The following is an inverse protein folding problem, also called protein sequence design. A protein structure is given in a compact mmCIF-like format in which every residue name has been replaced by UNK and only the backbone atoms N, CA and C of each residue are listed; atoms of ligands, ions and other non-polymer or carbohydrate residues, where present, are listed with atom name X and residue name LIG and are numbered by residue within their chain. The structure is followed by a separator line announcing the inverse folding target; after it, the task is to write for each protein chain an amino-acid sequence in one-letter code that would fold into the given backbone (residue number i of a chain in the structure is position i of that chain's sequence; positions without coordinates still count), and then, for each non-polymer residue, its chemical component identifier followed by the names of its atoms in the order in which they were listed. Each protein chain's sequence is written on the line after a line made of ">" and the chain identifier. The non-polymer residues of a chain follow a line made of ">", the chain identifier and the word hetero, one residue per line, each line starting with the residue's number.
data_IF_755386688994
#
_entry.id   IF_755386688994
#
_cell.length_a   1.000
_cell.length_b   1.000
_cell.length_c   1.000
_cell.angle_alpha   90.00
_cell.angle_beta   90.00
_cell.angle_gamma   90.00
#
_symmetry.space_group_name_H-M   'P 1'
#
loop_
_entity.id
_entity.type
_entity.pdbx_description
1 polymer ?
#
# COMPACT_ATOMS: atom_id res chain seq x y z
N UNK A 1 -19.66 43.72 58.66
CA UNK A 1 -18.46 43.40 59.77
C UNK A 1 -17.89 43.10 59.00
N UNK A 2 -17.19 43.66 58.98
CA UNK A 2 -15.43 44.13 59.68
C UNK A 2 -14.57 42.78 59.27
N UNK A 3 -13.51 43.24 58.99
CA UNK A 3 -12.81 44.58 58.80
C UNK A 3 -11.28 44.15 58.91
N UNK A 4 -10.29 45.00 58.08
CA UNK A 4 -8.91 45.14 58.34
C UNK A 4 -7.98 44.74 57.71
N UNK A 5 -7.09 44.97 56.34
CA UNK A 5 -6.24 46.07 56.17
C UNK A 5 -4.93 45.78 57.66
N UNK A 6 -3.95 45.61 56.51
CA UNK A 6 -2.60 45.95 57.30
C UNK A 6 -1.24 45.94 56.49
N UNK A 7 -1.05 46.99 56.16
CA UNK A 7 0.07 47.41 54.89
C UNK A 7 1.62 47.05 55.58
N UNK A 8 2.64 47.58 54.30
CA UNK A 8 3.88 48.29 54.18
C UNK A 8 5.27 47.26 54.63
N UNK A 9 6.24 47.21 54.17
CA UNK A 9 7.00 48.01 54.17
C UNK A 9 8.31 48.04 52.96
N UNK A 10 8.92 48.66 52.49
CA UNK A 10 9.92 48.43 51.77
C UNK A 10 11.28 47.63 51.79
N UNK A 11 11.88 47.06 50.87
CA UNK A 11 13.22 47.08 51.03
C UNK A 11 13.60 46.81 49.91
N UNK A 12 14.43 48.46 49.43
CA UNK A 12 15.46 48.80 48.00
C UNK A 12 17.26 48.03 48.26
N UNK A 13 17.09 47.56 47.48
CA UNK A 13 18.76 46.63 47.17
C UNK A 13 19.03 46.53 46.11
N UNK A 14 19.93 47.22 45.50
CA UNK A 14 20.81 47.55 44.59
C UNK A 14 21.07 46.76 43.79
N UNK A 15 21.22 47.38 42.24
CA UNK A 15 21.63 47.01 41.24
C UNK A 15 22.99 46.17 41.03
N UNK A 16 23.04 45.09 40.39
CA UNK A 16 24.33 44.28 40.29
C UNK A 16 24.49 44.38 38.52
N UNK A 17 24.78 44.85 37.45
CA UNK A 17 24.65 44.61 36.40
C UNK A 17 25.84 43.50 36.12
N UNK A 18 25.55 42.56 35.51
CA UNK A 18 26.40 41.64 35.35
C UNK A 18 26.37 41.36 33.79
N UNK A 19 27.05 42.31 32.13
CA UNK A 19 27.10 41.70 31.10
C UNK A 19 27.30 40.44 31.28
N UNK A 20 26.77 39.16 31.37
CA UNK A 20 27.18 38.08 30.42
C UNK A 20 26.59 37.92 29.14
N UNK A 21 27.83 38.32 28.44
CA UNK A 21 27.61 37.83 26.65
C UNK A 21 27.17 36.15 26.77
N UNK A 22 25.28 36.34 26.63
CA UNK A 22 24.80 34.76 26.16
C UNK A 22 25.29 34.78 24.58
N UNK A 23 26.46 33.73 24.92
CA UNK A 23 26.03 32.46 23.58
C UNK A 23 25.07 31.83 23.73
N UNK A 24 24.21 32.58 22.60
CA UNK A 24 23.07 31.50 21.79
C UNK A 24 23.39 29.99 21.58
N UNK A 25 23.28 29.64 22.49
CA UNK A 25 23.40 28.39 21.99
C UNK A 25 22.29 28.09 21.31
N UNK A 26 21.98 28.53 19.85
CA UNK A 26 21.43 27.75 19.15
C UNK A 26 21.14 25.79 19.19
N UNK A 27 21.11 25.55 20.35
CA UNK A 27 20.95 24.09 20.39
C UNK A 27 19.42 23.78 19.53
N UNK A 28 19.63 23.65 18.25
CA UNK A 28 18.71 23.11 17.51
C UNK A 28 18.46 21.81 17.86
N UNK A 29 17.17 21.27 18.57
CA UNK A 29 16.71 20.28 18.72
C UNK A 29 17.22 18.77 17.39
N UNK A 30 17.83 18.49 17.26
CA UNK A 30 18.20 17.47 16.63
C UNK A 30 17.51 16.07 16.36
N UNK A 31 15.98 16.12 16.43
CA UNK A 31 14.69 15.33 16.34
C UNK A 31 15.21 14.73 15.08
N UNK A 32 15.99 13.21 15.34
CA UNK A 32 15.73 12.54 14.26
C UNK A 32 14.81 12.21 13.09
N UNK A 33 14.84 12.69 12.49
CA UNK A 33 13.89 12.51 10.90
C UNK A 33 12.67 11.31 11.45
N UNK A 34 11.71 11.44 10.83
CA UNK A 34 10.85 10.18 11.32
C UNK A 34 9.75 10.53 9.97
N UNK A 35 9.58 8.83 9.65
CA UNK A 35 8.31 8.39 8.57
C UNK A 35 7.35 7.55 9.33
N UNK A 36 5.99 8.16 9.41
CA UNK A 36 4.99 7.15 9.36
C UNK A 36 4.36 6.27 8.35
N UNK A 37 4.48 4.95 8.36
CA UNK A 37 3.81 4.53 7.15
C UNK A 37 2.35 3.47 7.85
N UNK A 38 1.63 4.11 6.89
CA UNK A 38 0.19 3.08 6.68
C UNK A 38 0.18 2.35 5.91
N UNK A 39 -0.48 0.96 6.37
CA UNK A 39 -0.83 0.04 5.41
C UNK A 39 -2.11 0.27 4.99
N UNK A 40 -2.16 -0.39 3.90
CA UNK A 40 -3.48 -0.63 3.28
C UNK A 40 -4.30 -1.83 3.72
N UNK A 41 -3.40 -2.98 4.06
CA UNK A 41 -4.55 -4.08 4.72
C UNK A 41 -3.65 -4.66 6.32
N UNK A 42 -4.62 -5.53 6.02
CA UNK A 42 -3.62 -6.55 7.36
C UNK A 42 -2.00 -6.94 7.14
N UNK A 43 -1.36 -6.66 7.90
CA UNK A 43 -0.02 -7.27 7.44
C UNK A 43 0.05 -8.51 6.66
N UNK A 44 0.95 -8.52 5.58
CA UNK A 44 0.89 -9.68 4.94
C UNK A 44 2.53 -9.73 4.28
N UNK A 45 2.71 -10.31 3.26
CA UNK A 45 4.56 -10.33 2.88
C UNK A 45 4.23 -9.29 1.90
N UNK A 46 3.55 -8.50 1.58
CA UNK A 46 3.79 -7.27 0.91
C UNK A 46 4.63 -6.52 1.66
N UNK A 47 4.24 -6.36 2.77
CA UNK A 47 4.71 -5.40 3.94
C UNK A 47 6.07 -5.82 4.43
N UNK A 48 6.66 -7.05 4.37
CA UNK A 48 8.20 -7.34 4.77
C UNK A 48 8.82 -6.30 4.59
N UNK A 49 9.29 -5.85 3.39
CA UNK A 49 10.50 -5.28 3.41
C UNK A 49 10.81 -3.97 4.20
N UNK A 50 9.33 -3.36 5.00
CA UNK A 50 9.33 -2.42 5.67
C UNK A 50 9.67 -3.29 7.31
N UNK A 51 9.24 -3.85 8.06
CA UNK A 51 9.45 -5.19 8.52
C UNK A 51 10.79 -5.47 9.12
N UNK A 52 11.03 -5.82 8.03
CA UNK A 52 12.44 -6.64 8.10
C UNK A 52 13.51 -5.14 7.86
N UNK A 53 13.51 -4.04 7.32
CA UNK A 53 14.54 -3.03 7.41
C UNK A 53 14.23 -2.36 8.67
N UNK A 54 13.31 -2.25 9.46
CA UNK A 54 13.20 -2.30 11.21
C UNK A 54 13.42 -2.83 11.95
N UNK A 55 13.46 -4.50 12.02
CA UNK A 55 14.04 -5.37 12.38
C UNK A 55 15.46 -5.46 12.36
N UNK A 56 16.14 -5.82 10.87
CA UNK A 56 17.77 -5.51 11.28
C UNK A 56 18.25 -4.03 11.26
N UNK A 57 17.17 -2.91 11.67
CA UNK A 57 18.06 -1.94 12.11
C UNK A 57 18.64 -1.06 11.07
N UNK A 58 17.99 -0.92 9.23
CA UNK A 58 18.72 -0.68 8.34
C UNK A 58 18.02 1.31 8.27
N UNK A 59 16.85 1.37 8.96
CA UNK A 59 16.14 3.04 9.30
C UNK A 59 17.20 3.20 9.98
N UNK A 60 17.42 2.55 11.54
CA UNK A 60 18.50 3.13 12.73
C UNK A 60 19.64 3.98 12.01
N UNK A 61 20.79 3.12 10.94
CA UNK A 61 21.43 2.94 10.65
C UNK A 61 21.56 3.99 9.51
N UNK A 62 20.24 4.37 8.56
CA UNK A 62 20.37 5.42 7.86
C UNK A 62 19.87 7.13 8.69
N UNK A 63 19.54 6.65 9.96
CA UNK A 63 19.41 7.80 10.93
C UNK A 63 18.21 8.42 10.15
N UNK A 64 17.32 7.51 10.60
CA UNK A 64 15.39 7.62 10.74
C UNK A 64 14.92 6.73 11.21
N UNK A 65 13.70 7.54 12.04
CA UNK A 65 12.83 6.58 12.77
C UNK A 65 11.42 6.18 12.10
N UNK A 66 10.96 5.04 12.10
CA UNK A 66 9.62 4.80 10.93
C UNK A 66 8.72 4.08 12.25
N UNK A 67 7.61 4.74 12.10
CA UNK A 67 6.60 4.09 12.71
C UNK A 67 5.70 3.33 12.02
N UNK A 68 5.58 2.07 11.72
CA UNK A 68 4.38 1.41 11.15
C UNK A 68 3.25 1.63 11.82
N UNK A 69 2.46 2.27 11.14
CA UNK A 69 1.00 2.22 11.26
C UNK A 69 -0.05 1.06 10.49
N UNK A 70 -1.22 0.46 11.55
CA UNK A 70 -2.42 -0.26 11.07
C UNK A 70 -2.86 0.08 9.81
N UNK A 71 -3.87 -0.95 9.45
CA UNK A 71 -4.62 -0.23 8.02
C UNK A 71 -5.53 0.76 9.12
N UNK A 72 -6.15 1.77 8.21
CA UNK A 72 -7.20 2.31 8.60
C UNK A 72 -8.12 2.42 8.64
N UNK A 73 -9.80 2.50 9.00
CA UNK A 73 -10.46 2.63 8.56
C UNK A 73 -11.09 2.94 7.09
N UNK A 74 -10.33 4.67 7.04
CA UNK A 74 -10.53 5.35 5.81
C UNK A 74 -9.55 4.96 5.12
N UNK A 75 -8.62 4.07 5.02
CA UNK A 75 -7.65 3.76 4.12
C UNK A 75 -5.93 4.59 4.33
N UNK A 76 -5.13 3.87 3.62
CA UNK A 76 -3.65 4.58 3.20
C UNK A 76 -4.05 6.18 2.82
N UNK A 77 -4.62 5.91 1.59
CA UNK A 77 -4.92 7.25 0.83
C UNK A 77 -5.25 8.32 1.74
N UNK A 78 -6.77 8.04 2.27
CA UNK A 78 -7.05 9.22 3.27
C UNK A 78 -6.22 9.83 4.62
N UNK A 79 -5.53 8.73 4.90
CA UNK A 79 -4.67 8.61 5.74
C UNK A 79 -3.54 9.78 5.44
N UNK A 80 -2.73 9.56 4.27
CA UNK A 80 -1.51 10.39 4.11
C UNK A 80 -2.21 11.30 3.39
N UNK A 81 -2.98 12.03 2.47
CA UNK A 81 -3.90 12.87 2.04
C UNK A 81 -4.10 13.73 3.07
N UNK A 82 -4.61 13.74 4.24
CA UNK A 82 -5.17 14.47 5.59
C UNK A 82 -3.70 14.70 6.57
N UNK A 83 -2.60 13.75 6.07
CA UNK A 83 -1.34 13.99 6.90
C UNK A 83 -1.00 13.12 8.58
N UNK A 84 -2.18 12.28 8.11
CA UNK A 84 -1.82 11.14 9.48
C UNK A 84 -0.97 10.32 9.55
N UNK A 85 -0.50 10.41 8.15
CA UNK A 85 0.64 9.18 7.54
C UNK A 85 1.38 10.08 6.67
N UNK A 86 3.13 10.02 6.60
CA UNK A 86 3.85 10.45 5.57
C UNK A 86 3.37 9.66 4.48
N UNK A 87 3.93 8.49 4.31
CA UNK A 87 3.35 7.51 3.47
C UNK A 87 2.53 6.52 3.41
N UNK A 88 1.79 6.23 2.25
CA UNK A 88 1.05 5.22 2.38
C UNK A 88 1.29 3.87 1.49
N UNK A 89 0.78 2.71 2.08
CA UNK A 89 0.74 1.45 1.27
C UNK A 89 -0.11 1.65 -0.13
N UNK A 90 -0.08 1.81 -1.56
CA UNK A 90 -1.22 1.53 -2.15
C UNK A 90 -0.98 1.15 -3.48
N UNK A 91 -2.06 1.27 -4.76
CA UNK A 91 -1.96 0.97 -6.01
C UNK A 91 -2.00 2.56 -6.51
N UNK A 92 -1.03 2.44 -7.82
CA UNK A 92 -1.35 3.63 -8.84
C UNK A 92 -2.54 3.91 -9.34
N UNK A 93 -3.27 2.85 -9.14
CA UNK A 93 -5.05 3.37 -9.75
C UNK A 93 -5.43 3.62 -8.84
N UNK A 94 -5.14 3.24 -7.12
CA UNK A 94 -6.07 4.24 -6.04
C UNK A 94 -5.95 5.61 -6.50
N UNK A 95 -4.50 6.08 -6.38
CA UNK A 95 -3.80 7.24 -6.38
C UNK A 95 -4.21 8.14 -7.70
N UNK A 96 -4.83 7.36 -8.78
CA UNK A 96 -5.69 8.25 -9.77
C UNK A 96 -6.91 8.54 -9.36
N UNK A 97 -7.50 7.69 -8.52
CA UNK A 97 -8.89 7.37 -8.18
C UNK A 97 -9.50 8.67 -7.05
N UNK A 98 -7.77 8.72 -5.93
CA UNK A 98 -8.15 9.69 -5.16
C UNK A 98 -8.24 10.69 -5.69
N UNK A 99 -6.80 11.03 -6.78
CA UNK A 99 -6.43 12.18 -7.21
C UNK A 99 -7.67 13.24 -7.96
N UNK A 100 -8.63 12.29 -9.08
CA UNK A 100 -9.84 12.49 -9.80
C UNK A 100 -10.25 13.28 -8.65
N UNK A 101 -11.00 12.78 -7.58
CA UNK A 101 -11.75 12.98 -6.54
C UNK A 101 -10.84 13.95 -5.76
N UNK A 102 -9.77 15.16 -6.05
CA UNK A 102 -9.57 16.57 -5.52
C UNK A 102 -8.13 16.20 -4.54
N UNK A 103 -7.59 14.93 -4.00
CA UNK A 103 -6.64 14.80 -3.60
C UNK A 103 -5.26 15.21 -4.57
N UNK A 104 -4.09 15.16 -3.55
CA UNK A 104 -2.46 15.29 -3.65
C UNK A 104 -1.59 14.42 -3.77
N UNK A 105 -2.22 12.94 -3.93
CA UNK A 105 -1.05 12.06 -4.00
C UNK A 105 -0.05 11.97 -4.89
N UNK A 106 1.07 11.26 -4.70
CA UNK A 106 2.10 11.25 -5.62
C UNK A 106 2.53 10.18 -5.45
N UNK A 107 2.36 9.13 -6.50
CA UNK A 107 3.18 7.27 -6.07
C UNK A 107 4.90 7.61 -6.41
N UNK A 108 5.29 6.73 -5.69
CA UNK A 108 7.06 7.02 -5.43
C UNK A 108 7.71 5.87 -5.19
N UNK A 109 7.17 4.95 -5.41
CA UNK A 109 7.71 3.28 -5.54
C UNK A 109 6.83 2.11 -5.84
N UNK A 110 7.44 1.61 -6.95
CA UNK A 110 6.22 0.01 -7.08
C UNK A 110 7.09 -0.75 -6.87
N UNK A 111 6.38 -1.83 -5.94
CA UNK A 111 7.09 -3.58 -5.32
C UNK A 111 6.77 -4.65 -6.42
N UNK A 112 5.92 -4.20 -7.19
CA UNK A 112 5.05 -5.41 -7.96
C UNK A 112 5.43 -5.58 -9.47
N UNK A 113 6.54 -5.84 -10.27
CA UNK A 113 6.49 -5.86 -11.60
C UNK A 113 5.98 -6.70 -11.96
N UNK A 114 5.12 -8.07 -11.97
CA UNK A 114 4.38 -8.61 -12.29
C UNK A 114 2.46 -8.65 -11.74
N UNK A 115 1.77 -8.68 -12.77
CA UNK A 115 0.49 -8.79 -12.20
C UNK A 115 0.26 -9.92 -10.89
N UNK A 116 -0.32 -9.69 -9.70
CA UNK A 116 -0.29 -10.87 -8.25
C UNK A 116 -1.93 -10.77 -8.42
N UNK A 117 -2.81 -10.38 -9.29
CA UNK A 117 -4.49 -10.48 -9.07
C UNK A 117 -4.43 -11.81 -9.78
N UNK A 118 -5.44 -12.50 -9.01
CA UNK A 118 -6.44 -13.46 -10.04
C UNK A 118 -7.97 -13.18 -9.03
N UNK A 119 -8.55 -13.57 -10.58
CA UNK A 119 -10.50 -14.05 -10.21
C UNK A 119 -10.82 -15.22 -9.94
N UNK A 120 -10.97 -15.69 -8.78
CA UNK A 120 -11.02 -17.16 -8.58
C UNK A 120 -12.16 -17.93 -8.02
N UNK A 121 -12.62 -18.86 -8.55
CA UNK A 121 -14.13 -19.43 -7.87
C UNK A 121 -14.18 -20.56 -6.92
N UNK A 122 -14.42 -21.45 -5.97
CA UNK A 122 -14.05 -22.25 -5.64
C UNK A 122 -13.93 -23.53 -6.68
N UNK A 123 -12.76 -24.28 -6.71
CA UNK A 123 -12.09 -25.98 -7.62
C UNK A 123 -13.56 -26.78 -7.82
N UNK A 124 -14.15 -26.79 -6.50
CA UNK A 124 -15.66 -27.52 -6.79
C UNK A 124 -16.95 -26.88 -7.72
N UNK A 125 -16.86 -25.40 -7.95
CA UNK A 125 -17.49 -24.88 -8.56
C UNK A 125 -17.28 -25.49 -10.26
N UNK A 126 -18.22 -26.89 -10.38
CA UNK A 126 -17.78 -27.12 -12.02
C UNK A 126 -18.66 -26.75 -12.97
N UNK A 127 -19.63 -25.70 -12.68
CA UNK A 127 -20.02 -24.71 -13.42
C UNK A 127 -19.41 -22.99 -13.56
N UNK A 128 -17.92 -22.62 -13.29
CA UNK A 128 -17.28 -21.56 -13.31
C UNK A 128 -16.02 -22.37 -14.17
N UNK A 129 -15.59 -22.04 -15.19
CA UNK A 129 -14.46 -22.90 -16.40
C UNK A 129 -13.52 -21.89 -16.62
N UNK A 130 -14.30 -20.27 -16.99
CA UNK A 130 -14.17 -19.65 -17.60
C UNK A 130 -14.45 -17.79 -17.38
N UNK A 131 -13.69 -16.74 -17.18
CA UNK A 131 -14.23 -15.79 -16.97
C UNK A 131 -15.96 -15.36 -17.29
N UNK A 132 -16.39 -15.95 -18.47
CA UNK A 132 -17.94 -15.96 -18.99
C UNK A 132 -18.76 -16.62 -18.44
N UNK A 133 -18.43 -17.70 -17.11
CA UNK A 133 -19.33 -18.10 -16.27
C UNK A 133 -19.21 -17.21 -14.99
N UNK A 134 -18.78 -15.78 -14.76
CA UNK A 134 -19.23 -15.48 -13.68
C UNK A 134 -20.16 -14.23 -14.31
N UNK A 135 -20.84 -14.29 -15.85
CA UNK A 135 -22.37 -13.52 -15.82
C UNK A 135 -23.26 -14.41 -15.40
N UNK A 136 -23.90 -13.08 -14.50
CA UNK A 136 -25.00 -13.39 -13.36
C UNK A 136 -24.35 -13.92 -12.06
N UNK A 137 -23.39 -14.65 -11.71
CA UNK A 137 -22.69 -14.80 -10.51
C UNK A 137 -22.47 -13.32 -9.71
N UNK A 138 -22.27 -13.73 -8.38
CA UNK A 138 -22.02 -12.91 -7.40
C UNK A 138 -20.31 -12.78 -6.92
N UNK A 139 -20.37 -11.90 -7.54
CA UNK A 139 -18.38 -11.20 -7.04
C UNK A 139 -18.57 -10.62 -5.50
N UNK A 140 -17.58 -11.23 -4.65
CA UNK A 140 -16.93 -11.05 -3.22
C UNK A 140 -15.96 -10.10 -3.20
N UNK A 141 -16.32 -9.18 -2.86
CA UNK A 141 -15.29 -7.90 -3.24
C UNK A 141 -14.42 -7.08 -1.81
N UNK A 142 -13.93 -6.65 -2.21
CA UNK A 142 -13.08 -5.96 -1.27
C UNK A 142 -13.66 -5.04 -1.25
N UNK A 143 -14.27 -4.38 -1.78
CA UNK A 143 -15.22 -3.06 -2.21
C UNK A 143 -14.45 -1.59 -3.20
N UNK A 144 -13.58 -2.34 -4.16
CA UNK A 144 -13.33 -1.12 -5.49
C UNK A 144 -14.13 -1.52 -6.14
N UNK A 145 -14.04 -0.34 -6.83
CA UNK A 145 -14.35 0.06 -8.28
C UNK A 145 -13.71 -0.25 -9.82
N UNK A 146 -12.76 -0.52 -8.86
CA UNK A 146 -11.55 -0.86 -10.36
C UNK A 146 -12.23 -2.64 -10.55
N UNK A 147 -11.77 -2.99 -9.48
CA UNK A 147 -11.92 -4.68 -9.78
C UNK A 147 -13.31 -5.19 -10.54
N UNK A 148 -14.43 -4.37 -10.54
CA UNK A 148 -16.13 -4.02 -11.48
C UNK A 148 -15.13 -4.03 -12.84
N UNK A 149 -14.65 -3.42 -12.93
CA UNK A 149 -14.11 -2.90 -14.64
C UNK A 149 -13.27 -4.17 -14.88
N UNK A 150 -12.00 -4.79 -14.36
CA UNK A 150 -11.19 -6.06 -14.35
C UNK A 150 -12.30 -6.92 -14.84
N UNK A 151 -13.31 -7.46 -13.68
CA UNK A 151 -14.19 -8.75 -14.10
C UNK A 151 -14.95 -8.54 -15.44
N UNK A 152 -15.56 -6.87 -15.07
CA UNK A 152 -16.71 -7.10 -16.68
C UNK A 152 -15.37 -7.13 -18.04
N UNK A 153 -14.49 -6.36 -18.19
CA UNK A 153 -13.68 -6.91 -19.34
C UNK A 153 -13.08 -8.08 -19.72
N UNK A 154 -12.98 -9.00 -18.48
CA UNK A 154 -12.59 -10.67 -18.41
C UNK A 154 -13.78 -11.33 -18.73
N UNK A 155 -15.07 -10.78 -18.74
CA UNK A 155 -16.57 -11.77 -18.88
C UNK A 155 -16.55 -10.87 -20.74
N UNK A 156 -16.69 -9.97 -20.64
CA UNK A 156 -16.93 -9.96 -22.38
C UNK A 156 -15.79 -10.27 -23.09
N UNK A 157 -14.46 -10.58 -22.69
CA UNK A 157 -13.26 -10.82 -23.61
C UNK A 157 -13.79 -12.32 -23.63
N UNK A 158 -14.09 -13.05 -22.80
CA UNK A 158 -14.40 -14.28 -23.10
C UNK A 158 -16.08 -14.71 -23.89
N UNK A 159 -16.46 -13.90 -24.27
CA UNK A 159 -17.81 -13.89 -25.10
C UNK A 159 -19.38 -13.75 -23.90
N UNK A 160 -19.20 -13.19 -22.73
CA UNK A 160 -20.25 -12.76 -22.14
C UNK A 160 -20.80 -11.35 -21.94
N UNK A 161 -21.67 -11.24 -21.04
CA UNK A 161 -22.30 -9.87 -21.23
C UNK A 161 -21.47 -8.74 -20.37
N UNK A 162 -20.67 -9.58 -19.43
CA UNK A 162 -20.18 -8.28 -18.16
C UNK A 162 -21.36 -8.21 -16.59
N UNK A 163 -22.32 -8.70 -16.65
CA UNK A 163 -23.10 -8.45 -15.60
C UNK A 163 -22.82 -9.25 -14.96
N UNK A 164 -22.85 -9.10 -13.13
CA UNK A 164 -22.37 -9.80 -12.26
C UNK A 164 -23.20 -8.91 -10.47
N UNK A 165 -23.32 -9.47 -9.70
CA UNK A 165 -23.34 -8.73 -8.78
C UNK A 165 -22.39 -8.64 -7.80
N UNK A 166 -22.22 -7.63 -7.09
CA UNK A 166 -21.55 -7.60 -5.70
C UNK A 166 -21.77 -7.59 -4.25
N UNK A 167 -21.25 -8.95 -3.71
CA UNK A 167 -21.47 -8.58 -2.12
C UNK A 167 -19.69 -7.94 -1.70
N UNK A 168 -19.63 -6.62 -0.89
CA UNK A 168 -19.06 -6.04 -0.37
C UNK A 168 -18.38 -7.19 1.18
N UNK A 169 -17.24 -7.76 1.45
CA UNK A 169 -16.77 -8.00 2.41
C UNK A 169 -15.50 -7.78 2.80
N UNK A 170 -15.09 -6.72 2.55
CA UNK A 170 -13.80 -5.77 3.14
C UNK A 170 -12.51 -7.38 3.00
N UNK A 171 -12.17 -7.15 4.22
CA UNK A 171 -10.98 -8.36 4.58
C UNK A 171 -11.17 -9.56 4.75
N UNK A 172 -12.52 -9.45 4.53
CA UNK A 172 -12.91 -11.56 4.98
C UNK A 172 -13.63 -11.86 3.66
N UNK A 173 -13.03 -11.38 2.37
CA UNK A 173 -13.00 -11.61 1.24
C UNK A 173 -13.24 -13.59 1.26
N UNK A 174 -12.14 -13.85 1.01
CA UNK A 174 -11.20 -15.06 0.91
C UNK A 174 -12.45 -16.18 1.57
N UNK A 175 -12.35 -15.75 2.99
CA UNK A 175 -13.42 -16.34 4.40
C UNK A 175 -14.93 -16.66 3.75
N UNK A 176 -15.19 -15.39 3.11
CA UNK A 176 -16.78 -15.13 2.86
C UNK A 176 -16.70 -16.40 1.57
N UNK A 177 -16.17 -16.32 0.39
CA UNK A 177 -16.10 -17.11 -0.45
C UNK A 177 -16.05 -18.59 0.11
N UNK A 178 -14.87 -18.79 0.77
CA UNK A 178 -14.71 -20.36 1.64
C UNK A 178 -15.79 -20.51 1.86
N UNK A 179 -16.80 -20.12 2.69
CA UNK A 179 -17.99 -20.14 3.45
C UNK A 179 -18.97 -20.34 2.11
N UNK A 180 -18.74 -20.58 1.05
CA UNK A 180 -19.90 -20.38 -0.18
C UNK A 180 -20.98 -18.74 -0.03
N UNK A 181 -20.40 -18.43 0.64
CA UNK A 181 -21.52 -16.80 0.38
C UNK A 181 -20.87 -16.10 -0.64
N UNK A 182 -21.34 -16.21 -2.35
CA UNK A 182 -20.75 -15.53 -3.16
C UNK A 182 -20.23 -17.04 -3.96
N UNK A 183 -20.23 -16.29 -5.28
CA UNK A 183 -19.87 -17.70 -6.69
C UNK A 183 -18.26 -17.29 -6.80
N UNK A 184 -17.42 -16.24 -6.84
CA UNK A 184 -16.30 -15.79 -7.17
C UNK A 184 -15.48 -14.57 -6.71
N UNK A 185 -14.61 -14.32 -6.12
CA UNK A 185 -13.62 -13.51 -5.64
C UNK A 185 -12.75 -12.86 -6.42
N UNK A 186 -11.74 -11.76 -5.75
CA UNK A 186 -10.79 -11.35 -6.42
C UNK A 186 -9.34 -11.49 -5.45
N UNK A 187 -8.41 -12.53 -5.18
CA UNK A 187 -7.46 -12.81 -4.93
C UNK A 187 -6.11 -12.48 -5.22
N UNK A 188 -5.04 -12.33 -4.32
CA UNK A 188 -3.85 -12.60 -4.22
C UNK A 188 -2.90 -13.81 -4.35
N UNK A 189 -2.06 -14.61 -5.78
CA UNK A 189 -1.77 -15.23 -5.72
C UNK A 189 -0.37 -15.70 -5.02
N UNK A 190 0.42 -14.64 -4.17
CA UNK A 190 1.17 -14.10 -3.50
C UNK A 190 0.48 -14.89 -1.85
N UNK A 191 -0.73 -14.32 -1.88
CA UNK A 191 -1.37 -14.74 -0.23
C UNK A 191 -2.61 -15.67 -0.33
N UNK A 192 -3.78 -15.41 -0.76
CA UNK A 192 -5.29 -15.68 -0.63
C UNK A 192 -4.87 -17.28 -1.61
N UNK A 193 -4.02 -17.45 -2.75
CA UNK A 193 -3.96 -18.42 -3.32
C UNK A 193 -3.00 -19.87 -2.42
N UNK A 194 -1.76 -19.11 -1.88
CA UNK A 194 -1.20 -19.76 -1.15
C UNK A 194 -1.94 -20.18 0.39
N UNK A 195 -2.65 -19.88 1.12
CA UNK A 195 -3.80 -20.17 1.96
C UNK A 195 -4.54 -20.76 1.69
N UNK A 196 -4.98 -21.03 0.62
CA UNK A 196 -6.02 -22.03 0.23
C UNK A 196 -4.69 -23.18 -0.50
N UNK A 197 -4.38 -23.09 -0.90
CA UNK A 197 -2.98 -23.92 -1.22
C UNK A 197 -2.93 -24.91 0.05
N UNK A 198 -2.65 -24.33 1.07
CA UNK A 198 -2.14 -24.95 2.63
C UNK A 198 -3.38 -25.52 3.07
N UNK A 199 -4.67 -24.74 3.16
CA UNK A 199 -5.66 -24.95 4.38
C UNK A 199 -6.92 -25.53 3.41
N UNK A 200 -6.58 -25.13 2.40
CA UNK A 200 -8.25 -25.26 1.46
C UNK A 200 -9.30 -23.81 1.40
N UNK A 201 -10.36 -23.87 1.00
CA UNK A 201 -10.45 -24.84 -0.14
C UNK A 201 -9.82 -24.61 -1.57
N UNK A 202 -9.62 -25.78 -2.12
CA UNK A 202 -8.61 -25.66 -3.56
C UNK A 202 -9.64 -23.81 -4.24
N UNK A 203 -8.42 -23.67 -5.14
CA UNK A 203 -9.33 -22.71 -6.46
C UNK A 203 -8.92 -23.01 -7.66
N UNK A 204 -10.21 -22.08 -8.23
CA UNK A 204 -9.99 -22.02 -10.02
C UNK A 204 -9.90 -20.35 -10.33
N UNK A 205 -8.50 -20.24 -10.81
CA UNK A 205 -8.45 -18.87 -11.12
C UNK A 205 -8.05 -18.25 -12.37
N UNK A 206 -8.11 -17.14 -13.00
CA UNK A 206 -7.49 -16.88 -13.82
C UNK A 206 -7.37 -15.23 -14.18
N UNK A 207 -6.15 -15.25 -14.45
CA UNK A 207 -5.52 -14.11 -15.06
C UNK A 207 -5.91 -13.35 -16.24
N UNK A 208 -5.88 -11.55 -15.74
CA UNK A 208 -6.81 -10.61 -16.16
C UNK A 208 -6.13 -10.41 -17.85
N UNK A 209 -4.95 -10.35 -17.97
CA UNK A 209 -4.15 -10.13 -19.04
C UNK A 209 -4.30 -11.35 -20.29
N UNK A 210 -4.98 -12.63 -19.82
CA UNK A 210 -5.22 -13.40 -20.47
C UNK A 210 -6.82 -13.01 -21.10
N UNK A 211 -7.09 -12.19 -20.61
CA UNK A 211 -8.80 -11.97 -20.73
C UNK A 211 -8.87 -10.29 -21.56
N UNK A 212 -8.05 -9.59 -21.65
CA UNK A 212 -7.99 -8.69 -22.14
C UNK A 212 -7.61 -7.34 -21.60
N UNK A 213 -7.60 -7.25 -20.20
CA UNK A 213 -6.92 -6.48 -19.04
C UNK A 213 -5.48 -5.53 -19.56
N UNK A 214 -5.23 -4.39 -20.08
CA UNK A 214 -3.87 -4.49 -20.58
C UNK A 214 -3.38 -3.92 -18.96
N UNK A 215 -1.82 -3.81 -18.95
CA UNK A 215 -0.88 -3.47 -18.27
C UNK A 215 -0.54 -4.30 -17.14
N UNK A 216 -0.82 -3.53 -15.67
CA UNK A 216 -0.04 -4.12 -14.72
C UNK A 216 -1.80 -4.05 -13.75
N UNK A 217 -2.08 -4.14 -13.69
CA UNK A 217 -3.79 -3.94 -12.70
C UNK A 217 -2.87 -3.83 -11.00
N UNK A 218 -1.98 -4.48 -10.58
CA UNK A 218 -1.53 -4.79 -9.08
C UNK A 218 -0.12 -4.13 -9.03
N UNK A 219 -0.07 -2.74 -9.58
CA UNK A 219 0.98 -1.98 -8.90
C UNK A 219 1.17 -1.14 -7.37
N UNK A 220 1.12 -2.47 -6.92
CA UNK A 220 1.43 -2.13 -5.26
C UNK A 220 2.33 -1.51 -4.93
N UNK A 221 2.53 -0.34 -3.98
CA UNK A 221 3.37 0.48 -3.86
C UNK A 221 3.60 1.58 -2.67
N UNK A 222 4.16 2.62 -2.85
CA UNK A 222 4.06 3.63 -2.33
C UNK A 222 3.47 4.88 -2.16
N UNK A 223 2.36 5.64 -1.98
CA UNK A 223 2.02 7.08 -2.23
C UNK A 223 2.72 8.06 -1.06
N UNK A 224 2.92 9.59 -1.12
CA UNK A 224 2.72 10.52 -0.43
C UNK A 224 1.80 12.14 -1.18
N UNK A 225 2.08 12.54 0.28
CA UNK A 225 1.10 13.52 -0.25
C UNK A 225 1.97 14.51 -1.26
N UNK A 226 2.01 14.94 -2.30
CA UNK A 226 2.47 16.42 -3.37
C UNK A 226 3.03 17.49 -2.54
N UNK A 227 1.86 17.94 -1.60
CA UNK A 227 2.37 19.02 -0.79
C UNK A 227 4.12 18.84 -0.03
N UNK A 228 3.51 17.79 1.10
CA UNK A 228 4.26 17.13 2.08
C UNK A 228 5.91 17.06 0.72
N UNK A 229 6.07 16.78 -0.05
CA UNK A 229 7.18 16.62 -1.06
C UNK A 229 7.79 18.30 -1.45
N UNK A 230 6.91 19.17 -1.01
CA UNK A 230 7.87 20.60 -1.00
C UNK A 230 9.01 20.72 -0.81
N UNK A 231 8.74 20.18 0.79
CA UNK A 231 10.09 20.19 1.67
C UNK A 231 11.13 19.46 1.44
N UNK A 232 12.07 20.30 1.25
CA UNK A 232 13.66 19.68 0.82
C UNK A 232 13.63 18.50 2.05
N UNK A 233 13.54 18.51 3.67
CA UNK A 233 13.30 17.68 4.30
C UNK A 233 12.88 16.26 4.33
N UNK A 234 11.67 16.55 3.95
CA UNK A 234 10.74 15.83 3.49
C UNK A 234 11.19 15.06 2.80
N UNK A 235 11.70 15.30 1.56
CA UNK A 235 12.73 14.34 -0.08
C UNK A 235 13.54 14.23 0.32
N UNK A 236 14.45 14.25 1.58
CA UNK A 236 15.62 13.45 1.75
C UNK A 236 15.12 12.37 2.85
N UNK A 237 14.05 12.95 3.50
CA UNK A 237 13.98 11.85 4.43
C UNK A 237 13.31 10.45 3.84
N UNK A 238 12.49 10.62 2.65
CA UNK A 238 12.00 9.81 1.73
C UNK A 238 12.55 8.88 1.03
N UNK A 239 13.39 9.68 0.37
CA UNK A 239 14.73 9.10 0.14
C UNK A 239 15.70 8.30 0.94
N UNK A 240 15.89 8.60 1.79
CA UNK A 240 16.21 7.76 2.93
C UNK A 240 15.60 6.47 3.69
N UNK A 241 14.41 6.69 3.57
CA UNK A 241 13.55 5.96 4.10
C UNK A 241 12.91 4.89 2.89
N UNK A 242 13.18 5.01 1.48
CA UNK A 242 13.18 4.21 0.29
C UNK A 242 14.29 3.45 -0.09
N UNK A 243 15.44 3.96 0.04
CA UNK A 243 17.05 2.99 0.12
C UNK A 243 16.74 1.84 1.45
N UNK A 244 16.34 2.37 2.57
CA UNK A 244 16.86 1.34 3.37
C UNK A 244 15.66 0.41 3.84
N UNK A 245 14.64 0.96 2.61
CA UNK A 245 12.86 -0.31 2.74
C UNK A 245 13.89 -1.06 1.20
N UNK A 246 14.25 -0.54 0.45
CA UNK A 246 14.49 -1.79 -0.88
C UNK A 246 15.56 -2.68 -0.35
N UNK A 247 16.77 -2.29 0.88
CA UNK A 247 17.40 -3.04 1.48
C UNK A 247 16.88 -4.04 1.84
N UNK A 248 15.57 -4.06 3.03
CA UNK A 248 14.74 -4.79 3.66
C UNK A 248 13.96 -5.82 2.66
N UNK A 249 13.55 -5.07 1.36
CA UNK A 249 13.32 -5.57 0.12
C UNK A 249 14.17 -7.07 -0.27
N UNK A 250 15.30 -6.48 -0.66
CA UNK A 250 16.76 -7.40 -1.29
C UNK A 250 16.61 -8.40 0.52
N UNK A 251 16.85 -8.37 0.84
CA UNK A 251 16.86 -9.07 2.28
C UNK A 251 15.56 -10.11 2.22
N UNK A 252 14.94 -9.74 2.14
CA UNK A 252 13.24 -10.82 1.97
C UNK A 252 13.80 -11.74 0.90
N UNK A 253 14.12 -10.97 -0.28
CA UNK A 253 14.22 -12.06 -1.60
C UNK A 253 14.94 -12.75 -1.53
N UNK A 254 16.04 -12.34 -0.54
CA UNK A 254 17.89 -13.35 -0.43
C UNK A 254 17.49 -14.35 0.52
N UNK A 255 16.92 -14.01 1.93
CA UNK A 255 16.50 -14.68 2.81
C UNK A 255 14.96 -15.16 2.99
N UNK A 256 13.82 -15.40 1.87
CA UNK A 256 12.65 -15.61 2.58
C UNK A 256 11.99 -16.24 3.91
N UNK A 257 13.02 -17.58 4.18
CA UNK A 257 12.03 -18.02 5.33
C UNK A 257 12.53 -17.01 7.20
N UNK A 258 13.63 -16.31 6.65
CA UNK A 258 13.97 -15.81 7.84
C UNK A 258 13.22 -14.27 8.22
N UNK A 259 12.85 -13.56 6.70
CA UNK A 259 12.57 -12.52 6.65
C UNK A 259 10.50 -12.37 6.83
N UNK A 260 10.19 -13.79 6.43
CA UNK A 260 9.09 -14.47 6.71
C UNK A 260 8.80 -14.22 8.27
N UNK A 261 9.75 -14.97 8.99
CA UNK A 261 9.95 -15.34 10.62
C UNK A 261 10.24 -13.72 11.16
N UNK A 262 10.90 -12.93 10.57
CA UNK A 262 10.62 -11.62 11.18
C UNK A 262 9.32 -10.23 10.81
N UNK A 263 8.61 -10.60 10.00
CA UNK A 263 7.91 -10.65 9.30
C UNK A 263 6.20 -10.89 10.80
N UNK A 264 6.53 -12.39 10.85
CA UNK A 264 5.46 -12.64 11.60
C UNK A 264 5.67 -12.24 13.18
N UNK A 265 7.24 -12.05 13.67
CA UNK A 265 7.52 -11.45 14.98
C UNK A 265 7.10 -10.11 15.24
N UNK A 266 7.64 -9.17 14.22
CA UNK A 266 7.54 -7.91 13.89
C UNK A 266 5.62 -7.22 13.99
N UNK A 267 5.07 -8.26 13.73
CA UNK A 267 3.67 -7.86 13.03
C UNK A 267 2.73 -9.05 14.00
N UNK A 268 3.11 -8.96 15.27
CA UNK A 268 2.74 -9.69 16.01
C UNK A 268 1.20 -9.72 16.58
N UNK A 269 0.88 -8.56 16.78
CA UNK A 269 -0.80 -8.28 16.71
C UNK A 269 -1.52 -8.49 15.34
N UNK A 270 -1.27 -9.07 14.28
CA UNK A 270 -1.60 -9.25 13.28
C UNK A 270 -1.99 -11.24 13.76
N UNK A 271 -1.44 -11.53 14.33
CA UNK A 271 -1.86 -13.22 14.29
C UNK A 271 -1.33 -13.80 13.42
N UNK A 272 -0.25 -13.64 12.37
CA UNK A 272 -0.28 -14.12 11.26
C UNK A 272 0.17 -15.86 11.38
N UNK A 273 -0.16 -16.57 10.53
CA UNK A 273 0.28 -17.78 10.51
C UNK A 273 1.66 -17.71 9.81
N UNK A 274 2.45 -18.54 10.68
CA UNK A 274 4.22 -18.54 10.13
C UNK A 274 4.03 -19.18 8.82
N UNK A 275 3.39 -20.30 8.73
CA UNK A 275 3.72 -21.15 7.38
C UNK A 275 3.02 -20.38 6.54
N UNK A 276 1.57 -19.89 6.50
CA UNK A 276 1.19 -18.94 5.71
C UNK A 276 2.32 -17.79 5.14
N UNK A 277 2.84 -17.06 6.05
CA UNK A 277 4.32 -16.13 5.91
C UNK A 277 5.20 -16.73 4.90
N UNK A 278 5.71 -17.78 5.08
CA UNK A 278 6.97 -18.48 4.71
C UNK A 278 6.75 -19.22 3.03
N UNK A 279 5.89 -19.70 3.02
CA UNK A 279 5.07 -20.32 1.43
C UNK A 279 4.53 -18.93 0.89
N UNK A 280 4.28 -18.18 1.61
CA UNK A 280 3.91 -16.90 0.29
C UNK A 280 5.19 -15.89 0.07
N UNK A 281 6.32 -16.25 0.73
CA UNK A 281 7.68 -15.59 0.33
C UNK A 281 8.14 -16.12 -0.66
N UNK A 282 7.91 -17.67 0.13
CA UNK A 282 8.48 -18.92 -1.29
C UNK A 282 8.11 -18.42 -2.93
N UNK A 283 6.31 -18.10 -3.11
CA UNK A 283 5.71 -18.24 -4.11
C UNK A 283 6.65 -16.52 -4.93
N UNK A 284 6.29 -15.42 -4.12
CA UNK A 284 6.75 -14.61 -4.54
C UNK A 284 8.13 -14.61 -4.94
N UNK A 285 9.26 -15.42 -4.50
CA UNK A 285 10.64 -15.36 -4.95
C UNK A 285 10.54 -16.55 -6.36
N UNK A 286 9.95 -17.54 -6.41
CA UNK A 286 9.48 -18.68 -7.33
C UNK A 286 8.85 -17.98 -8.49
N UNK A 287 8.09 -16.72 -8.56
CA UNK A 287 7.28 -16.42 -9.09
C UNK A 287 7.84 -14.49 -10.18
N UNK A 288 8.60 -14.57 -9.31
CA UNK A 288 9.66 -13.39 -9.42
C UNK A 288 8.58 -11.97 -9.91
N UNK A 289 7.70 -11.76 -8.82
CA UNK A 289 6.45 -10.78 -8.70
C UNK A 289 6.91 -9.26 -8.66
N UNK A 290 8.06 -9.19 -7.64
CA UNK A 290 8.96 -8.09 -7.27
C UNK A 290 9.94 -7.95 -8.01
N UNK A 291 10.79 -8.68 -8.53
CA UNK A 291 11.92 -8.37 -9.73
C UNK A 291 11.61 -8.13 -11.18
N UNK A 292 10.42 -9.16 -11.33
CA UNK A 292 9.83 -9.19 -12.60
C UNK A 292 10.44 -10.29 -13.69
N UNK A 293 11.31 -11.13 -12.49
CA UNK A 293 12.34 -12.42 -12.76
C UNK A 293 12.52 -13.26 -11.66
N UNK A 294 12.50 -14.52 -11.77
CA UNK A 294 12.32 -15.07 -10.84
C UNK A 294 14.17 -15.37 -10.05
N UNK A 295 15.04 -15.35 -10.96
CA UNK A 295 16.69 -14.96 -11.19
C UNK A 295 17.12 -13.91 -10.10
N UNK A 296 16.57 -13.09 -10.16
CA UNK A 296 16.86 -11.49 -9.11
C UNK A 296 16.17 -11.75 -7.89
N UNK A 297 17.21 -11.07 -6.95
CA UNK A 297 17.07 -10.78 -5.75
C UNK A 297 17.57 -9.49 -5.06
N UNK A 298 17.39 -8.52 -6.53
CA UNK A 298 17.35 -7.18 -6.02
C UNK A 298 16.23 -6.58 -6.41
N UNK A 299 15.43 -5.99 -5.85
CA UNK A 299 14.50 -4.87 -5.96
C UNK A 299 14.71 -3.64 -7.05
N UNK A 300 14.10 -3.20 -7.91
CA UNK A 300 13.69 -2.24 -8.73
C UNK A 300 13.41 -0.97 -7.91
N UNK A 301 12.01 -1.25 -7.70
CA UNK A 301 11.49 -0.57 -6.90
C UNK A 301 10.79 0.73 -7.79
N UNK A 302 11.00 0.42 -9.31
CA UNK A 302 10.33 1.21 -10.36
C UNK A 302 9.70 1.17 -11.07
N UNK A 303 8.08 1.72 -11.34
CA UNK A 303 7.22 1.96 -12.18
C UNK A 303 7.59 1.20 -13.54
N UNK A 304 6.82 0.97 -13.97
CA UNK A 304 7.19 0.58 -15.55
C UNK A 304 5.81 1.60 -16.53
N UNK A 305 6.06 2.67 -16.49
CA UNK A 305 5.59 4.12 -17.06
C UNK A 305 4.05 3.86 -18.22
N UNK A 306 4.86 2.83 -18.57
CA UNK A 306 3.83 2.12 -19.90
C UNK A 306 2.84 1.34 -19.16
N UNK A 307 3.14 0.40 -18.76
CA UNK A 307 2.71 -0.01 -18.70
C UNK A 307 1.16 0.16 -17.15
N UNK A 308 1.73 0.94 -16.22
CA UNK A 308 1.07 2.16 -15.59
C UNK A 308 -0.13 2.64 -15.92
N UNK A 309 0.89 3.54 -17.53
CA UNK A 309 -0.48 4.41 -18.28
C UNK A 309 -1.72 3.56 -18.80
N UNK A 310 -1.06 2.23 -19.66
CA UNK A 310 -1.99 1.39 -20.32
C UNK A 310 -3.01 1.15 -19.35
N UNK A 311 -2.54 0.80 -18.04
CA UNK A 311 -3.73 0.35 -17.32
C UNK A 311 -4.67 1.61 -16.95
N UNK A 312 -4.47 3.05 -16.08
CA UNK A 312 -4.86 4.24 -16.08
C UNK A 312 -5.93 4.38 -17.26
N UNK A 313 -5.80 4.40 -18.45
CA UNK A 313 -6.13 4.47 -19.54
C UNK A 313 -7.48 3.62 -19.73
N UNK A 314 -7.38 2.16 -19.73
CA UNK A 314 -8.67 1.29 -19.42
C UNK A 314 -9.17 1.46 -18.41
N UNK A 315 -8.68 2.22 -17.17
CA UNK A 315 -9.71 2.43 -15.80
C UNK A 315 -10.78 3.56 -16.27
N UNK A 316 -10.07 4.28 -17.03
CA UNK A 316 -10.77 5.67 -17.38
C UNK A 316 -11.66 5.08 -18.35
N UNK A 317 -11.67 4.29 -19.21
CA UNK A 317 -12.23 3.85 -20.37
C UNK A 317 -13.36 3.73 -19.54
N UNK A 318 -12.85 2.32 -18.94
CA UNK A 318 -13.99 2.40 -18.13
C UNK A 318 -15.23 2.66 -17.18
N UNK A 319 -14.74 4.05 -17.08
CA UNK A 319 -15.39 5.27 -16.01
C UNK A 319 -15.24 4.98 -14.35
N UNK A 320 -14.05 4.13 -13.91
CA UNK A 320 -14.14 4.11 -12.90
C UNK A 320 -13.23 4.81 -12.15
N UNK A 321 -12.83 6.10 -12.73
CA UNK A 321 -12.53 7.38 -12.00
C UNK A 321 -13.58 8.55 -12.09
N UNK A 322 -14.38 8.89 -10.63
CA UNK A 322 -14.73 9.98 -10.64
C UNK A 322 -14.64 10.94 -10.28
N UNK A 323 -14.76 12.13 -10.19
CA UNK A 323 -14.65 13.72 -9.59
C UNK A 323 -15.66 14.06 -8.84
N UNK A 324 -15.27 15.01 -7.83
CA UNK A 324 -15.87 15.34 -6.88
C UNK A 324 -17.63 14.86 -6.57
N UNK A 325 -17.92 15.33 -7.46
CA UNK A 325 -19.19 15.60 -8.20
C UNK A 325 -19.86 13.94 -8.38
N UNK A 326 -19.18 13.09 -8.51
CA UNK A 326 -19.59 11.68 -8.37
C UNK A 326 -19.58 11.11 -10.14
N UNK A 327 -19.46 12.58 -10.90
CA UNK A 327 -19.85 11.88 -12.33
C UNK A 327 -17.83 11.24 -12.87
N UNK A 328 -18.24 11.06 -14.29
CA UNK A 328 -16.78 10.74 -14.74
C UNK A 328 -16.29 11.86 -14.83
N UNK A 329 -14.59 11.14 -14.59
CA UNK A 329 -13.90 12.26 -14.34
C UNK A 329 -13.41 12.69 -16.05
N UNK A 330 -13.31 14.14 -16.41
CA UNK A 330 -13.42 14.80 -17.17
C UNK A 330 -11.63 14.62 -18.17
N UNK A 331 -10.65 14.08 -17.74
CA UNK A 331 -9.32 13.75 -18.69
C UNK A 331 -9.04 12.95 -17.50
N UNK A 332 -8.17 12.12 -18.48
CA UNK A 332 -7.45 10.53 -18.34
C UNK A 332 -6.51 10.93 -17.52
N UNK A 333 -6.35 10.26 -16.14
CA UNK A 333 -5.06 10.34 -15.21
C UNK A 333 -3.76 9.95 -15.98
N UNK A 334 -2.94 10.58 -15.59
CA UNK A 334 -1.23 10.21 -16.80
C UNK A 334 -0.81 9.91 -15.55
N UNK A 335 0.49 8.72 -15.92
CA UNK A 335 1.12 8.14 -15.27
C UNK A 335 2.46 9.32 -14.35
N UNK A 336 2.89 9.62 -15.60
CA UNK A 336 4.03 10.47 -15.77
C UNK A 336 3.26 11.66 -14.45
N UNK A 337 1.97 12.31 -14.17
CA UNK A 337 1.94 13.18 -13.43
C UNK A 337 1.85 12.69 -12.28
N UNK A 338 1.47 12.04 -11.92
CA UNK A 338 1.31 11.23 -10.76
C UNK A 338 1.96 10.17 -10.08
N UNK A 339 2.71 9.70 -10.85
CA UNK A 339 4.29 8.94 -10.19
C UNK A 339 5.46 9.44 -10.66
N UNK A 340 6.73 9.15 -9.57
CA UNK A 340 7.85 9.00 -9.73
C UNK A 340 8.62 8.41 -9.46
N UNK A 341 9.73 7.82 -10.45
CA UNK A 341 10.88 6.81 -10.16
C UNK A 341 12.65 7.43 -9.01
N UNK A 342 12.13 9.23 -9.40
CA UNK A 342 13.44 9.66 -8.65
C UNK A 342 14.17 9.04 -7.13
N UNK A 343 12.95 8.54 -6.51
CA UNK A 343 13.00 7.79 -5.59
C UNK A 343 14.02 6.52 -4.83
N UNK A 344 14.24 6.02 -6.50
CA UNK A 344 14.43 4.54 -6.34
C UNK A 344 15.64 4.49 -7.87
N UNK A 345 16.06 5.96 -8.33
CA UNK A 345 17.10 5.96 -9.10
C UNK A 345 18.65 5.94 -7.92
N UNK A 346 19.24 5.04 -8.18
CA UNK A 346 20.50 4.82 -7.25
C UNK A 346 21.99 5.41 -8.57
#
# INVERSE_FOLDING_TARGET
>A
MSGRVIAALCGLSLVATSAACGASNDAGSDTTPSISFMLDWTPNTNHVGVYAAQALGYYKDAGINVNVLPTAQAGAETSVENGVADVGFTTLSNVAAFNAQGASLRYVFDLTQKPVARWCALASRSDIRTPKDFDGKTFVSFGSAEQTAVIRQMIKSAGGKGDFQTATAGTSTFQTLSSGKGDFGGFYVTWENVESKLNGPALNCFVASDWGVPGNPDQLGFAVNSSWLKDAKNKKTLQTFITATIKGYDYALSHPDEAATLLVKEAKEANLDPKLAKSSMEEIVKGGYWTGDANKTSLTGKLDMAQGQSYLDFQYQAGTYKDPDNKNAQTAPQASSLATNAYVEH
#
